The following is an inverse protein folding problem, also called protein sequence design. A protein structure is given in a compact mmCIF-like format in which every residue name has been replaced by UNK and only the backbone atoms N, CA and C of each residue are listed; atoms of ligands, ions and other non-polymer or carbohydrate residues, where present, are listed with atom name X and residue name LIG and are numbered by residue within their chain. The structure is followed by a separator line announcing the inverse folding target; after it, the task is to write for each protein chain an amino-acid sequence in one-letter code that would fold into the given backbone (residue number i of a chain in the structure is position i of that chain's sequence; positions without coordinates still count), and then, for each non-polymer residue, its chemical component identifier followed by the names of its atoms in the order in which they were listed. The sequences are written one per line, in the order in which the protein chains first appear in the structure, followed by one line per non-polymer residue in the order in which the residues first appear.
data_IF_499461129984
#
_entry.id   IF_499461129984
#
_cell.length_a   1.000
_cell.length_b   1.000
_cell.length_c   1.000
_cell.angle_alpha   90.00
_cell.angle_beta   90.00
_cell.angle_gamma   90.00
#
_symmetry.space_group_name_H-M   'P 1'
#
loop_
_entity.id
_entity.type
_entity.pdbx_description
1 polymer ?
#
# COMPACT_ATOMS: atom_id res chain seq x y z
N UNK A 1 -76.20 25.61 -23.14
CA UNK A 1 -75.75 24.49 -23.53
C UNK A 1 -74.04 24.68 -23.85
N UNK A 2 -73.03 23.54 -22.74
CA UNK A 2 -71.24 24.16 -22.62
C UNK A 2 -70.56 23.75 -24.27
N UNK A 3 -70.23 24.53 -24.53
CA UNK A 3 -69.63 24.06 -26.49
C UNK A 3 -68.21 22.86 -25.21
N UNK A 4 -69.02 21.77 -26.37
CA UNK A 4 -67.84 20.51 -26.38
C UNK A 4 -66.28 20.82 -26.84
N UNK A 5 -65.63 21.80 -27.51
CA UNK A 5 -64.78 22.15 -27.67
C UNK A 5 -63.94 22.96 -26.53
N UNK A 6 -64.45 23.41 -25.78
CA UNK A 6 -64.05 24.15 -24.81
C UNK A 6 -63.82 22.76 -23.67
N UNK A 7 -64.44 21.96 -23.32
CA UNK A 7 -64.02 21.22 -22.13
C UNK A 7 -62.54 20.20 -22.84
N UNK A 8 -62.61 19.89 -23.88
CA UNK A 8 -61.12 19.33 -24.71
C UNK A 8 -60.26 20.06 -23.98
N UNK A 9 -59.91 21.41 -24.97
CA UNK A 9 -58.81 22.38 -24.44
C UNK A 9 -58.79 22.50 -22.43
N UNK A 10 -59.73 22.35 -21.77
CA UNK A 10 -59.54 22.51 -20.34
C UNK A 10 -58.96 20.91 -19.68
N UNK A 11 -59.46 19.90 -20.36
CA UNK A 11 -58.87 18.38 -20.10
C UNK A 11 -57.60 18.55 -20.73
N UNK A 12 -56.89 19.16 -21.74
CA UNK A 12 -55.65 18.92 -22.12
C UNK A 12 -54.76 19.88 -21.93
N UNK A 13 -55.21 21.00 -21.29
CA UNK A 13 -54.42 22.15 -20.28
C UNK A 13 -54.20 21.32 -18.40
N UNK A 14 -54.95 20.52 -18.40
CA UNK A 14 -54.98 20.11 -16.98
C UNK A 14 -54.28 18.62 -16.63
N UNK A 15 -54.15 18.39 -18.05
CA UNK A 15 -53.16 17.05 -18.47
C UNK A 15 -51.52 17.21 -18.54
N UNK A 16 -51.26 18.63 -19.17
CA UNK A 16 -50.43 18.94 -19.30
C UNK A 16 -49.67 19.65 -18.59
N UNK A 17 -50.03 20.16 -17.05
CA UNK A 17 -50.28 21.01 -15.48
C UNK A 17 -49.75 19.67 -14.92
N UNK A 18 -49.98 18.29 -15.13
CA UNK A 18 -50.16 17.59 -14.25
C UNK A 18 -48.70 16.62 -14.70
N UNK A 19 -48.09 16.35 -16.10
CA UNK A 19 -47.27 16.05 -16.35
C UNK A 19 -45.94 16.91 -16.28
N UNK A 20 -46.54 18.43 -16.01
CA UNK A 20 -44.84 19.12 -15.58
C UNK A 20 -44.87 19.06 -14.29
N UNK A 21 -45.74 19.24 -13.61
CA UNK A 21 -45.70 19.07 -11.90
C UNK A 21 -44.73 17.55 -11.64
N UNK A 22 -44.66 16.23 -12.79
CA UNK A 22 -44.45 14.69 -12.23
C UNK A 22 -43.09 15.39 -13.13
N UNK A 23 -42.42 16.11 -13.55
CA UNK A 23 -41.13 16.04 -14.43
C UNK A 23 -40.20 16.80 -13.53
N UNK A 24 -41.07 17.94 -12.48
CA UNK A 24 -40.33 18.83 -11.47
C UNK A 24 -39.98 18.23 -10.38
N UNK A 25 -40.98 16.94 -9.63
CA UNK A 25 -40.70 16.32 -8.94
C UNK A 25 -39.95 15.19 -9.17
N UNK A 26 -39.63 14.60 -10.25
CA UNK A 26 -38.70 13.60 -10.20
C UNK A 26 -36.95 14.30 -10.26
N UNK A 27 -37.23 15.62 -10.96
CA UNK A 27 -35.74 16.48 -11.05
C UNK A 27 -35.59 16.88 -9.46
N UNK A 28 -36.69 16.97 -8.50
CA UNK A 28 -36.24 17.51 -6.77
C UNK A 28 -35.50 16.27 -6.41
N UNK A 29 -35.66 15.08 -7.00
CA UNK A 29 -35.39 13.90 -6.40
C UNK A 29 -33.95 13.60 -6.27
N UNK A 30 -33.49 13.94 -7.51
CA UNK A 30 -32.10 13.55 -7.65
C UNK A 30 -30.62 14.43 -7.12
N UNK A 31 -31.15 13.94 -5.71
CA UNK A 31 -29.73 13.99 -5.00
C UNK A 31 -28.55 13.49 -5.64
N UNK A 32 -27.61 14.47 -5.74
CA UNK A 32 -26.36 14.25 -5.88
C UNK A 32 -25.57 13.61 -4.98
N UNK A 33 -25.37 12.25 -5.07
CA UNK A 33 -24.44 11.45 -3.76
C UNK A 33 -23.23 12.12 -4.43
N UNK A 34 -22.34 12.57 -3.61
CA UNK A 34 -21.29 13.24 -3.85
C UNK A 34 -20.07 12.23 -2.92
N UNK A 35 -19.19 11.73 -3.81
CA UNK A 35 -18.33 10.64 -2.63
C UNK A 35 -17.48 11.56 -1.63
N UNK A 36 -17.57 10.69 -0.76
CA UNK A 36 -17.06 11.76 0.78
C UNK A 36 -15.36 11.15 0.38
N UNK A 37 -15.06 12.75 0.33
CA UNK A 37 -13.67 12.71 0.56
C UNK A 37 -12.64 11.94 0.84
N UNK A 38 -12.57 11.07 0.56
CA UNK A 38 -11.45 10.05 1.68
C UNK A 38 -10.17 10.86 2.11
N UNK A 39 -10.13 11.39 3.26
CA UNK A 39 -8.77 12.30 4.14
C UNK A 39 -7.86 11.16 4.22
N UNK A 40 -6.79 11.02 3.57
CA UNK A 40 -5.69 10.16 4.02
C UNK A 40 -4.65 11.21 4.51
N UNK A 41 -4.52 10.69 5.91
CA UNK A 41 -3.28 11.06 6.48
C UNK A 41 -1.57 11.75 5.87
N UNK A 42 -2.09 13.10 5.46
CA UNK A 42 -0.54 13.70 4.78
C UNK A 42 0.21 13.62 5.90
N UNK A 43 0.41 12.79 7.40
CA UNK A 43 1.69 13.27 8.23
C UNK A 43 2.25 11.77 8.36
N UNK A 44 3.42 11.90 8.72
CA UNK A 44 3.84 10.44 9.30
C UNK A 44 3.63 9.46 10.33
N UNK A 45 3.25 9.02 10.50
CA UNK A 45 2.66 7.71 11.66
C UNK A 45 3.94 7.74 12.77
N UNK A 46 4.95 8.20 12.78
CA UNK A 46 5.68 8.47 13.58
C UNK A 46 6.03 9.34 14.56
N UNK A 47 5.03 10.34 14.16
CA UNK A 47 5.91 12.11 14.27
C UNK A 47 3.79 13.12 14.64
N UNK A 48 3.17 11.65 14.13
CA UNK A 48 1.39 12.93 13.88
C UNK A 48 1.32 12.77 15.59
N UNK A 49 0.61 13.92 16.26
CA UNK A 49 0.21 13.54 17.76
C UNK A 49 -1.02 13.12 17.87
N UNK A 50 -2.24 13.98 16.52
CA UNK A 50 -3.87 14.09 16.36
C UNK A 50 -3.59 13.10 15.43
N UNK A 51 -4.21 11.86 15.32
CA UNK A 51 -4.86 11.30 14.19
C UNK A 51 -5.90 11.86 13.86
N UNK A 52 -6.83 11.70 12.55
CA UNK A 52 -8.68 11.94 12.23
C UNK A 52 -9.01 10.48 12.11
N UNK A 53 -8.34 9.99 12.09
CA UNK A 53 -8.63 8.28 11.82
C UNK A 53 -7.47 7.50 12.68
N UNK A 54 -7.87 6.43 13.71
CA UNK A 54 -6.73 5.63 13.86
C UNK A 54 -6.49 4.43 12.96
N UNK A 55 -4.64 4.55 12.72
CA UNK A 55 -4.49 3.52 12.26
C UNK A 55 -4.90 1.75 12.17
N UNK A 56 -5.03 1.45 11.67
CA UNK A 56 -5.25 -0.27 11.39
C UNK A 56 -4.42 -0.98 10.64
N UNK A 57 -3.28 -1.14 11.60
CA UNK A 57 -1.84 -1.83 11.41
C UNK A 57 -1.91 -3.47 11.87
N UNK A 58 -1.60 -3.95 10.39
CA UNK A 58 -1.62 -5.74 10.96
C UNK A 58 -0.16 -6.46 10.65
N UNK A 59 0.17 -6.65 11.28
CA UNK A 59 2.14 -6.93 11.44
C UNK A 59 2.14 -8.69 10.93
N UNK A 60 2.41 -9.11 10.19
CA UNK A 60 2.21 -10.55 10.17
C UNK A 60 4.00 -10.71 9.74
N UNK A 61 4.57 -11.57 10.43
CA UNK A 61 6.00 -12.21 10.30
C UNK A 61 5.99 -13.59 10.03
N UNK A 62 6.71 -13.44 8.40
CA UNK A 62 7.44 -15.11 7.97
C UNK A 62 7.98 -15.70 8.95
N UNK A 63 7.88 -16.93 9.56
CA UNK A 63 8.86 -17.57 10.18
C UNK A 63 8.75 -19.01 9.12
N UNK A 64 8.25 -19.04 8.00
CA UNK A 64 8.94 -20.32 7.28
C UNK A 64 10.87 -19.72 7.00
N UNK A 65 10.94 -21.52 6.90
CA UNK A 65 12.72 -21.95 6.94
C UNK A 65 13.45 -21.19 6.11
N UNK A 66 12.47 -20.87 4.76
CA UNK A 66 13.35 -20.39 3.78
C UNK A 66 13.54 -18.65 4.36
N UNK A 67 13.40 -18.32 4.52
CA UNK A 67 13.81 -17.27 5.44
C UNK A 67 14.99 -17.38 6.35
N UNK A 68 15.18 -18.35 6.48
CA UNK A 68 16.66 -18.35 7.21
C UNK A 68 17.46 -18.65 6.22
N UNK A 69 17.62 -18.82 5.09
CA UNK A 69 18.72 -19.15 3.81
C UNK A 69 19.45 -17.59 3.62
N UNK A 70 20.77 -18.02 3.74
CA UNK A 70 21.64 -16.42 3.14
C UNK A 70 21.73 -16.33 1.45
N UNK A 71 20.12 -16.54 0.84
CA UNK A 71 20.11 -16.21 -0.13
C UNK A 71 18.94 -16.19 -0.51
N UNK A 72 18.19 -15.11 -1.59
CA UNK A 72 17.13 -15.34 -2.46
C UNK A 72 17.69 -15.13 -3.79
N UNK A 73 17.43 -15.70 -4.77
CA UNK A 73 15.93 -16.87 -5.01
C UNK A 73 16.22 -18.29 -4.53
N UNK A 74 14.88 -18.87 -4.09
CA UNK A 74 14.40 -20.39 -3.95
C UNK A 74 15.44 -21.75 -5.10
N UNK A 75 15.53 -20.66 -6.54
CA UNK A 75 16.48 -21.15 -8.13
C UNK A 75 17.29 -21.24 -7.69
N UNK A 76 18.44 -20.85 -6.43
CA UNK A 76 20.01 -21.16 -5.89
C UNK A 76 19.81 -22.16 -5.51
N UNK A 77 18.49 -23.31 -4.92
CA UNK A 77 18.79 -23.95 -4.15
C UNK A 77 19.17 -25.26 -5.20
N UNK A 78 20.20 -25.89 -5.62
CA UNK A 78 20.09 -27.05 -6.19
C UNK A 78 19.86 -28.28 -5.34
N UNK A 79 18.95 -28.80 -6.07
CA UNK A 79 18.25 -29.78 -5.22
C UNK A 79 19.30 -31.11 -4.87
N UNK A 80 20.00 -31.11 -5.22
CA UNK A 80 20.64 -32.65 -5.44
C UNK A 80 22.27 -32.54 -5.21
N UNK A 81 22.60 -31.55 -4.05
CA UNK A 81 24.18 -31.71 -3.72
C UNK A 81 24.29 -30.52 -2.66
N UNK A 82 25.15 -31.47 -1.87
CA UNK A 82 25.73 -30.88 -0.67
C UNK A 82 26.83 -29.47 -1.05
N UNK A 83 26.46 -29.23 -2.66
CA UNK A 83 27.71 -27.85 -3.02
C UNK A 83 26.60 -26.57 -3.27
N UNK A 84 27.17 -25.96 -2.60
CA UNK A 84 26.55 -24.08 -3.00
C UNK A 84 26.63 -24.07 -4.58
N UNK A 85 25.96 -23.73 -4.97
CA UNK A 85 25.96 -23.68 -6.51
C UNK A 85 26.61 -22.65 -7.16
N UNK A 86 27.48 -22.04 -8.18
CA UNK A 86 28.46 -20.98 -8.44
C UNK A 86 27.39 -19.66 -8.04
N UNK A 87 27.86 -18.44 -7.87
CA UNK A 87 27.51 -17.78 -7.58
C UNK A 87 25.95 -17.59 -6.10
N UNK A 88 26.34 -18.23 -5.42
CA UNK A 88 25.16 -18.56 -4.13
C UNK A 88 26.29 -17.17 -3.00
N UNK A 89 27.42 -17.14 -2.67
CA UNK A 89 27.88 -15.62 -2.46
C UNK A 89 28.22 -14.40 -3.44
N UNK A 90 27.72 -14.24 -4.74
CA UNK A 90 27.79 -13.05 -5.48
C UNK A 90 26.37 -12.57 -5.61
N UNK A 91 27.10 -11.04 -5.36
CA UNK A 91 25.55 -10.05 -5.84
C UNK A 91 25.05 -10.58 -7.46
N UNK A 92 25.90 -10.86 -8.33
CA UNK A 92 25.31 -11.00 -9.79
C UNK A 92 23.95 -12.27 -9.82
N UNK A 93 24.25 -12.79 -8.61
CA UNK A 93 23.02 -14.21 -8.42
C UNK A 93 22.16 -14.20 -7.07
N UNK A 94 22.89 -13.01 -5.87
CA UNK A 94 21.99 -13.16 -4.92
C UNK A 94 22.04 -11.94 -4.57
N UNK A 95 20.72 -11.66 -4.15
CA UNK A 95 20.57 -9.88 -3.97
C UNK A 95 20.72 -9.50 -2.74
N UNK A 96 20.81 -10.14 -1.86
CA UNK A 96 21.73 -10.00 -0.30
C UNK A 96 22.84 -9.89 -0.68
N UNK A 97 23.71 -10.48 -1.33
CA UNK A 97 25.33 -9.82 -0.58
C UNK A 97 25.27 -8.69 -1.29
N UNK A 98 26.59 -8.38 -1.08
CA UNK A 98 27.69 -6.68 -0.89
C UNK A 98 27.85 -6.28 -2.40
N UNK A 99 27.10 -5.70 -3.80
CA UNK A 99 27.08 -5.36 -4.45
C UNK A 99 28.67 -3.93 -4.43
N UNK A 100 29.77 -3.96 -4.93
CA UNK A 100 30.76 -3.05 -4.65
C UNK A 100 30.56 -2.11 -6.01
N UNK A 101 29.38 -2.16 -6.74
CA UNK A 101 29.36 -1.00 -7.64
C UNK A 101 27.98 -0.19 -7.24
N UNK A 102 27.52 -0.81 -6.22
CA UNK A 102 26.52 0.00 -5.51
C UNK A 102 27.09 0.79 -3.89
N UNK A 103 26.18 2.35 -4.61
CA UNK A 103 26.55 3.30 -3.30
C UNK A 103 25.50 3.07 -2.47
N UNK A 104 25.77 2.51 -0.98
CA UNK A 104 24.85 2.19 -0.08
C UNK A 104 25.24 3.50 1.01
N UNK A 105 24.14 4.20 1.06
CA UNK A 105 23.93 5.81 2.25
C UNK A 105 24.09 4.79 3.49
N UNK A 106 24.84 5.39 4.21
CA UNK A 106 24.24 5.10 5.75
C UNK A 106 22.70 6.03 5.97
N UNK A 107 22.31 4.61 6.71
CA UNK A 107 21.10 5.40 7.49
C UNK A 107 20.80 6.64 8.73
N UNK A 108 19.80 7.14 8.57
CA UNK A 108 19.58 8.68 9.23
C UNK A 108 19.03 8.03 10.42
N UNK A 109 19.86 8.46 11.42
CA UNK A 109 19.08 8.39 13.54
C UNK A 109 17.91 9.19 13.17
N UNK A 110 17.45 8.66 14.24
CA UNK A 110 16.60 10.07 14.57
C UNK A 110 16.20 11.43 14.59
N UNK A 111 17.71 12.04 14.25
CA UNK A 111 17.64 13.34 14.72
C UNK A 111 18.18 13.93 13.35
N UNK A 112 18.13 12.76 12.31
CA UNK A 112 18.51 13.37 11.17
C UNK A 112 19.98 13.65 10.61
N UNK A 113 21.05 13.17 11.46
CA UNK A 113 22.14 12.92 11.42
C UNK A 113 22.62 11.63 10.72
N UNK A 114 23.61 11.02 10.01
CA UNK A 114 23.83 10.16 9.19
C UNK A 114 24.34 8.71 10.39
N UNK A 115 24.56 7.63 10.77
CA UNK A 115 24.82 6.51 11.84
C UNK A 115 26.23 6.76 11.47
N UNK A 116 27.17 6.48 11.93
CA UNK A 116 28.10 5.70 12.06
C UNK A 116 28.97 4.99 10.77
N UNK A 117 29.41 4.91 9.81
CA UNK A 117 30.31 3.72 8.76
C UNK A 117 30.43 2.69 9.75
N UNK A 118 29.96 1.35 9.10
CA UNK A 118 30.14 0.29 10.54
C UNK A 118 31.45 -0.26 9.61
N UNK A 119 32.28 -1.06 10.61
CA UNK A 119 33.34 -1.50 10.77
C UNK A 119 33.13 -2.78 10.03
N UNK A 120 33.27 -3.12 8.71
CA UNK A 120 33.98 -4.47 8.69
C UNK A 120 34.95 -5.51 8.72
N UNK A 121 35.94 -5.29 9.63
CA UNK A 121 37.13 -5.62 10.28
C UNK A 121 36.43 -6.14 11.67
N UNK A 122 35.44 -6.36 12.49
CA UNK A 122 34.87 -6.56 13.13
C UNK A 122 33.36 -6.87 13.21
N UNK A 123 33.22 -6.84 12.20
CA UNK A 123 31.54 -6.90 12.45
C UNK A 123 31.31 -9.00 12.65
N UNK A 124 29.93 -9.09 13.14
CA UNK A 124 29.48 -10.19 13.98
C UNK A 124 29.15 -10.92 12.49
N UNK A 125 29.95 -12.34 12.47
CA UNK A 125 29.49 -13.57 11.28
C UNK A 125 27.98 -13.59 11.55
N UNK A 126 27.20 -13.60 12.16
CA UNK A 126 25.99 -13.50 12.76
C UNK A 126 25.38 -12.63 13.63
N UNK A 127 24.72 -11.75 13.70
CA UNK A 127 24.13 -10.94 14.49
C UNK A 127 23.41 -11.59 15.95
N UNK A 128 22.32 -12.69 15.58
CA UNK A 128 21.86 -13.55 16.18
C UNK A 128 22.50 -14.59 17.69
N UNK A 129 23.88 -14.81 16.54
CA UNK A 129 24.61 -15.64 17.47
C UNK A 129 25.89 -14.63 17.97
N UNK A 130 25.32 -14.58 19.40
CA UNK A 130 26.89 -13.54 20.35
C UNK A 130 27.74 -15.02 20.45
N UNK A 131 27.42 -16.71 19.85
CA UNK A 131 28.87 -17.27 20.66
C UNK A 131 29.16 -17.80 19.41
N UNK A 132 30.40 -17.14 18.82
CA UNK A 132 31.61 -17.77 18.09
C UNK A 132 31.41 -19.59 18.53
N UNK A 133 30.88 -20.16 17.34
CA UNK A 133 31.15 -21.54 16.56
C UNK A 133 32.45 -21.56 16.10
N UNK A 134 33.45 -21.76 16.61
CA UNK A 134 34.66 -21.95 15.83
C UNK A 134 34.40 -22.91 14.92
N UNK A 135 34.99 -22.94 13.15
CA UNK A 135 34.63 -23.13 12.26
C UNK A 135 34.73 -24.76 12.30
#
# INVERSE_FOLDING_TARGET
MKNKNSIHRLQRLRATARGILLIAGLAAASQLSTAAVTDLANVPIATARNYVEPPNIMLLMDTSESMSWGHVPDALENATSDVTPVGYKGYQCNALYFNPTKNYSLPKNNSGGTLPEPDFSAAYVDYYRDNFGNN
#
